data_IF_393969410849
#
_entry.id   IF_393969410849
#
_cell.length_a   1.000
_cell.length_b   1.000
_cell.length_c   1.000
_cell.angle_alpha   90.00
_cell.angle_beta   90.00
_cell.angle_gamma   90.00
#
_symmetry.space_group_name_H-M   'P 1'
#
loop_
_entity.id
_entity.type
_entity.pdbx_description
1 polymer ?
#
# COMPACT_ATOMS: atom_id res chain seq x y z
N UNK A 1 -26.08 -22.58 -17.83
CA UNK A 1 -25.02 -21.84 -17.54
C UNK A 1 -23.70 -22.43 -16.56
N UNK A 2 -24.29 -22.25 -15.32
CA UNK A 2 -23.83 -23.22 -14.18
C UNK A 2 -23.29 -24.18 -14.49
N UNK A 3 -24.07 -25.18 -15.23
CA UNK A 3 -24.17 -26.94 -15.81
C UNK A 3 -22.79 -26.98 -16.76
N UNK A 4 -23.24 -25.87 -17.78
CA UNK A 4 -21.78 -25.89 -18.92
C UNK A 4 -20.70 -26.04 -18.15
N UNK A 5 -19.93 -25.44 -16.81
CA UNK A 5 -19.09 -25.52 -16.21
C UNK A 5 -18.64 -26.77 -15.75
N UNK A 6 -19.42 -27.51 -16.18
CA UNK A 6 -19.17 -29.76 -15.36
C UNK A 6 -18.69 -30.06 -16.29
N UNK A 7 -18.58 -29.24 -17.44
CA UNK A 7 -17.94 -30.15 -18.69
C UNK A 7 -16.33 -30.12 -18.94
N UNK A 8 -16.11 -28.45 -18.29
CA UNK A 8 -14.96 -27.94 -18.25
C UNK A 8 -13.71 -29.07 -17.36
N UNK A 9 -12.80 -29.02 -17.63
CA UNK A 9 -11.48 -29.72 -16.54
C UNK A 9 -10.70 -29.03 -15.18
N UNK A 10 -10.32 -29.52 -14.50
CA UNK A 10 -10.05 -28.88 -13.21
C UNK A 10 -8.78 -27.50 -13.40
N UNK A 11 -8.22 -27.95 -14.28
CA UNK A 11 -7.47 -26.43 -14.46
C UNK A 11 -8.10 -24.90 -15.34
N UNK A 12 -9.10 -25.45 -16.00
CA UNK A 12 -10.25 -24.47 -16.54
C UNK A 12 -10.90 -23.66 -15.69
N UNK A 13 -11.42 -25.12 -14.76
CA UNK A 13 -12.31 -23.88 -13.24
C UNK A 13 -11.33 -23.46 -12.32
N UNK A 14 -10.21 -23.64 -12.38
CA UNK A 14 -9.40 -22.77 -11.39
C UNK A 14 -8.87 -21.52 -12.01
N UNK A 15 -8.99 -21.51 -12.81
CA UNK A 15 -8.35 -20.33 -14.09
C UNK A 15 -9.64 -19.02 -14.36
N UNK A 16 -10.74 -19.93 -14.08
CA UNK A 16 -12.05 -19.20 -13.86
C UNK A 16 -11.68 -18.69 -12.61
N UNK A 17 -11.85 -18.95 -11.89
CA UNK A 17 -12.25 -18.62 -10.23
C UNK A 17 -10.73 -17.86 -10.04
N UNK A 18 -10.06 -17.38 -10.74
CA UNK A 18 -8.58 -16.46 -10.56
C UNK A 18 -8.68 -15.30 -11.15
N UNK A 19 -9.59 -15.48 -12.74
CA UNK A 19 -9.94 -14.25 -12.92
C UNK A 19 -10.79 -13.62 -12.77
N UNK A 20 -12.17 -14.54 -12.02
CA UNK A 20 -13.28 -14.07 -10.89
C UNK A 20 -12.69 -13.22 -9.99
N UNK A 21 -11.79 -13.56 -8.86
CA UNK A 21 -10.89 -13.08 -8.34
C UNK A 21 -10.28 -11.59 -8.48
N UNK A 22 -9.88 -11.47 -9.43
CA UNK A 22 -9.11 -10.14 -10.22
C UNK A 22 -10.36 -9.67 -10.92
N UNK A 23 -11.25 -9.76 -11.24
CA UNK A 23 -12.50 -9.14 -11.54
C UNK A 23 -13.23 -8.43 -10.35
N UNK A 24 -13.07 -9.20 -8.80
CA UNK A 24 -13.37 -8.51 -7.45
C UNK A 24 -13.02 -7.03 -7.59
N UNK A 25 -11.29 -7.54 -7.50
CA UNK A 25 -10.39 -6.55 -7.00
C UNK A 25 -10.45 -5.25 -7.58
N UNK A 26 -10.63 -5.45 -9.53
CA UNK A 26 -10.99 -4.20 -10.12
C UNK A 26 -11.97 -3.46 -10.28
N UNK A 27 -13.21 -4.28 -10.09
CA UNK A 27 -14.65 -3.93 -9.45
C UNK A 27 -14.65 -3.24 -8.41
N UNK A 28 -14.33 -3.72 -7.50
CA UNK A 28 -14.08 -2.77 -6.13
C UNK A 28 -13.28 -1.47 -5.99
N UNK A 29 -11.89 -1.38 -6.95
CA UNK A 29 -11.32 -0.44 -6.93
C UNK A 29 -11.67 0.49 -8.09
N UNK A 30 -12.98 0.25 -8.95
CA UNK A 30 -14.01 0.95 -10.22
C UNK A 30 -14.58 1.76 -9.05
N UNK A 31 -15.56 1.09 -8.18
CA UNK A 31 -15.99 1.30 -6.96
C UNK A 31 -15.81 2.60 -6.30
N UNK A 32 -14.27 2.52 -5.96
CA UNK A 32 -13.79 3.46 -5.04
C UNK A 32 -13.29 4.39 -6.07
N UNK A 33 -13.40 4.88 -7.22
CA UNK A 33 -12.85 5.88 -8.01
C UNK A 33 -13.77 6.21 -8.65
N UNK A 34 -14.91 6.03 -8.65
CA UNK A 34 -16.22 6.28 -9.26
C UNK A 34 -16.58 7.16 -8.04
N UNK A 35 -16.58 6.40 -7.03
CA UNK A 35 -17.48 7.24 -6.25
C UNK A 35 -16.12 8.78 -5.27
N UNK A 36 -15.09 8.37 -5.71
CA UNK A 36 -13.85 9.39 -5.74
C UNK A 36 -14.21 10.20 -7.09
N UNK A 37 -14.57 10.34 -8.10
CA UNK A 37 -15.12 11.25 -9.04
C UNK A 37 -16.26 11.73 -8.83
N UNK A 38 -17.18 11.39 -8.06
CA UNK A 38 -18.32 11.87 -7.90
C UNK A 38 -18.33 12.53 -6.39
N UNK A 39 -17.56 12.11 -5.39
CA UNK A 39 -18.13 12.65 -3.68
C UNK A 39 -16.64 13.40 -3.49
N UNK A 40 -15.77 12.99 -4.06
CA UNK A 40 -14.02 13.84 -3.46
C UNK A 40 -13.59 12.52 -2.35
N UNK A 41 -12.72 12.16 -2.37
CA UNK A 41 -11.26 11.64 -1.92
C UNK A 41 -11.51 11.19 -0.27
N UNK A 42 -11.73 12.20 0.31
CA UNK A 42 -12.12 12.26 1.61
C UNK A 42 -13.45 11.20 1.88
N UNK A 43 -14.56 11.59 1.01
CA UNK A 43 -15.77 10.76 1.25
C UNK A 43 -15.36 9.09 0.75
N UNK A 44 -14.81 8.85 -0.43
CA UNK A 44 -14.17 8.13 -0.51
C UNK A 44 -13.79 6.84 0.07
N UNK A 45 -12.90 7.93 0.70
CA UNK A 45 -11.90 6.88 2.06
C UNK A 45 -13.25 6.26 3.00
N UNK A 46 -13.91 7.17 3.35
CA UNK A 46 -14.94 6.90 4.59
C UNK A 46 -16.01 6.28 3.81
N UNK A 47 -16.93 5.95 2.58
CA UNK A 47 -17.71 4.75 2.13
C UNK A 47 -17.17 3.57 2.22
N UNK A 48 -15.80 3.74 1.73
CA UNK A 48 -14.59 1.74 1.32
C UNK A 48 -14.58 1.87 2.94
N UNK A 49 -14.37 2.31 3.77
CA UNK A 49 -13.86 1.85 5.35
C UNK A 49 -15.27 1.07 5.70
N UNK A 50 -16.67 1.53 5.14
CA UNK A 50 -17.73 1.12 5.62
C UNK A 50 -17.89 -0.46 4.38
N UNK A 51 -17.75 0.27 3.45
CA UNK A 51 -18.15 -0.84 2.56
C UNK A 51 -17.20 -2.75 2.69
N UNK A 52 -15.80 -2.03 2.70
CA UNK A 52 -14.73 -3.32 3.02
C UNK A 52 -15.14 -3.98 3.97
N UNK A 53 -15.63 -3.32 5.54
CA UNK A 53 -15.79 -4.37 6.49
C UNK A 53 -17.02 -5.07 6.57
N UNK A 54 -17.85 -4.63 5.76
CA UNK A 54 -19.09 -5.55 5.49
C UNK A 54 -18.73 -6.40 4.00
N UNK A 55 -17.98 -6.22 2.93
CA UNK A 55 -17.83 -6.82 1.84
C UNK A 55 -16.85 -8.12 2.63
N UNK A 56 -15.87 -7.95 2.99
CA UNK A 56 -14.54 -9.25 3.53
C UNK A 56 -15.13 -10.40 4.17
N UNK A 57 -15.86 -9.94 5.12
CA UNK A 57 -16.73 -11.02 5.82
C UNK A 57 -17.54 -11.96 4.93
N UNK A 58 -18.26 -11.29 4.04
CA UNK A 58 -19.00 -12.05 3.25
C UNK A 58 -18.33 -12.90 2.36
N UNK A 59 -17.40 -12.57 1.83
CA UNK A 59 -16.41 -13.13 0.88
C UNK A 59 -15.55 -14.48 1.39
N UNK A 60 -14.94 -13.95 2.51
CA UNK A 60 -14.91 -15.12 3.47
C UNK A 60 -15.33 -16.07 3.59
N UNK A 61 -16.79 -16.08 4.52
CA UNK A 61 -17.72 -17.09 4.37
C UNK A 61 -18.50 -17.68 3.30
N UNK A 62 -18.07 -17.18 1.91
CA UNK A 62 -18.62 -17.74 1.06
C UNK A 62 -17.40 -19.20 0.44
N UNK A 63 -16.26 -18.66 0.56
CA UNK A 63 -15.18 -19.46 0.16
C UNK A 63 -14.81 -20.30 1.14
N UNK A 64 -14.98 -20.09 2.69
CA UNK A 64 -14.97 -20.77 3.91
C UNK A 64 -16.10 -22.03 3.64
N UNK A 65 -17.11 -21.60 3.82
CA UNK A 65 -18.89 -22.88 3.81
C UNK A 65 -18.52 -23.44 2.57
N UNK A 66 -18.15 -23.12 1.19
CA UNK A 66 -17.67 -23.99 0.09
C UNK A 66 -17.05 -25.05 0.25
N UNK A 67 -15.55 -24.80 1.29
CA UNK A 67 -14.21 -26.09 1.45
C UNK A 67 -14.86 -26.64 3.11
N UNK A 68 -15.89 -26.25 3.56
CA UNK A 68 -16.05 -26.50 5.10
C UNK A 68 -14.74 -26.36 6.12
N UNK A 69 -14.44 -24.96 5.79
CA UNK A 69 -13.29 -24.32 6.64
C UNK A 69 -14.11 -23.58 7.85
N UNK A 70 -13.13 -24.23 9.02
CA UNK A 70 -14.17 -24.10 10.04
C UNK A 70 -14.31 -22.01 10.28
N UNK A 71 -14.93 -21.17 10.58
CA UNK A 71 -14.56 -20.18 10.71
C UNK A 71 -15.07 -19.55 12.00
N UNK A 72 -14.58 -18.64 12.75
CA UNK A 72 -15.00 -17.67 13.72
C UNK A 72 -15.30 -16.27 13.85
N UNK A 73 -16.66 -15.92 13.75
CA UNK A 73 -17.23 -14.87 13.77
C UNK A 73 -17.42 -14.25 12.00
N UNK A 74 -17.50 -15.09 11.00
CA UNK A 74 -17.08 -14.86 9.66
C UNK A 74 -15.62 -14.73 9.43
N UNK A 75 -14.76 -15.30 10.30
CA UNK A 75 -13.03 -14.85 9.90
C UNK A 75 -12.72 -16.60 9.87
N UNK A 76 -11.80 -16.81 8.99
CA UNK A 76 -11.34 -18.94 8.65
C UNK A 76 -10.61 -18.31 10.55
N UNK A 77 -10.60 -19.69 10.99
CA UNK A 77 -10.23 -20.02 12.74
C UNK A 77 -8.55 -19.84 12.52
N UNK A 78 -8.19 -20.46 11.39
CA UNK A 78 -6.35 -20.25 11.01
C UNK A 78 -6.36 -18.83 11.41
N UNK A 79 -6.51 -18.04 11.12
CA UNK A 79 -6.33 -16.53 11.42
C UNK A 79 -7.16 -15.89 12.96
N UNK A 80 -8.19 -16.47 13.48
CA UNK A 80 -8.63 -16.01 14.85
C UNK A 80 -7.63 -17.09 16.02
N UNK A 81 -6.99 -18.10 15.55
CA UNK A 81 -6.53 -18.82 16.51
C UNK A 81 -5.16 -18.95 16.32
N UNK A 82 -4.41 -18.45 15.37
CA UNK A 82 -3.10 -18.30 15.30
C UNK A 82 -2.87 -17.71 16.42
N UNK A 83 -0.53 -18.32 16.24
CA UNK A 83 0.23 -17.62 17.07
C UNK A 83 0.09 -15.97 16.79
N UNK A 84 0.79 -15.19 17.91
CA UNK A 84 1.02 -14.01 17.45
C UNK A 84 2.04 -13.70 16.50
N UNK A 85 3.07 -14.41 16.63
CA UNK A 85 4.25 -14.30 15.98
C UNK A 85 3.25 -14.84 14.55
N UNK A 86 2.86 -15.54 14.00
CA UNK A 86 2.12 -15.70 12.52
C UNK A 86 1.85 -14.99 11.84
N UNK A 87 0.93 -14.57 13.18
CA UNK A 87 -0.57 -13.43 12.65
C UNK A 87 0.42 -12.15 12.15
N UNK A 88 1.99 -11.98 12.86
CA UNK A 88 2.83 -10.27 12.45
C UNK A 88 3.58 -11.46 10.79
N UNK A 89 3.84 -12.03 11.42
CA UNK A 89 4.55 -12.77 9.66
C UNK A 89 3.72 -12.62 8.58
N UNK A 90 2.74 -12.90 8.63
CA UNK A 90 1.70 -12.78 7.63
C UNK A 90 1.38 -11.67 6.93
N UNK A 91 1.57 -10.64 8.11
CA UNK A 91 1.41 -8.57 8.11
C UNK A 91 2.56 -8.78 7.06
N UNK A 92 3.73 -9.08 7.31
CA UNK A 92 4.62 -8.59 6.45
C UNK A 92 4.48 -9.05 5.42
N UNK A 93 3.93 -10.74 4.96
CA UNK A 93 4.11 -11.06 4.06
C UNK A 93 2.83 -10.67 2.92
N UNK A 94 2.13 -9.72 3.99
CA UNK A 94 0.97 -8.69 3.02
C UNK A 94 1.30 -7.55 2.66
N UNK A 95 2.69 -6.76 3.14
CA UNK A 95 3.47 -5.66 2.57
C UNK A 95 4.02 -6.52 1.53
N UNK A 96 4.76 -7.44 1.94
CA UNK A 96 5.66 -8.09 0.58
C UNK A 96 4.80 -8.23 -0.63
N UNK A 97 3.63 -8.63 -0.51
CA UNK A 97 2.61 -8.59 -1.78
C UNK A 97 2.29 -7.70 -2.24
N UNK A 98 1.74 -6.76 -1.45
CA UNK A 98 1.44 -5.29 -2.18
C UNK A 98 3.17 -4.53 -2.95
N UNK A 99 3.98 -4.48 -2.37
CA UNK A 99 5.14 -4.06 -3.02
C UNK A 99 5.19 -5.03 -4.30
N UNK A 100 4.93 -5.87 -4.04
CA UNK A 100 5.33 -7.20 -5.53
C UNK A 100 4.35 -6.85 -6.67
N UNK A 101 2.89 -6.18 -6.26
CA UNK A 101 1.89 -6.31 -7.32
C UNK A 101 2.10 -4.56 -7.67
N UNK A 102 2.84 -4.01 -6.81
CA UNK A 102 3.31 -2.41 -7.32
C UNK A 102 4.16 -2.70 -8.34
N UNK A 103 5.13 -3.20 -8.28
CA UNK A 103 6.75 -3.26 -9.06
C UNK A 103 6.20 -4.26 -10.73
N UNK A 104 5.48 -4.89 -10.26
CA UNK A 104 4.71 -5.66 -11.38
C UNK A 104 4.03 -4.97 -12.29
N UNK A 105 3.28 -4.42 -11.76
CA UNK A 105 2.29 -3.52 -12.49
C UNK A 105 3.22 -2.04 -13.44
N UNK A 106 4.26 -1.29 -12.42
CA UNK A 106 5.88 -0.67 -13.28
C UNK A 106 5.56 -1.70 -14.55
N UNK A 107 6.59 -2.97 -14.03
CA UNK A 107 7.42 -3.24 -15.22
C UNK A 107 6.48 -3.93 -16.25
N UNK A 108 5.04 -4.06 -16.01
CA UNK A 108 4.23 -4.66 -17.48
C UNK A 108 4.50 -3.43 -18.39
N UNK A 109 3.90 -2.42 -17.15
CA UNK A 109 3.67 -0.94 -18.52
C UNK A 109 5.11 -0.63 -19.17
N UNK A 110 6.23 -0.43 -18.16
CA UNK A 110 7.52 -0.64 -18.91
C UNK A 110 8.13 -1.19 -19.60
N UNK A 111 7.64 -2.35 -19.94
CA UNK A 111 8.19 -3.61 -20.50
C UNK A 111 7.67 -3.56 -22.43
N UNK A 112 5.88 -3.20 -22.10
CA UNK A 112 5.08 -3.45 -23.34
C UNK A 112 4.53 -2.61 -24.17
N UNK A 113 4.26 -1.16 -23.37
CA UNK A 113 4.26 -0.03 -24.16
C UNK A 113 5.18 0.74 -24.49
N UNK A 114 5.45 1.74 -25.89
CA UNK A 114 6.09 3.10 -26.40
C UNK A 114 5.73 3.93 -25.35
N UNK A 115 6.87 4.11 -24.96
CA UNK A 115 7.11 4.97 -23.98
C UNK A 115 7.43 4.84 -22.62
N UNK A 116 7.47 3.65 -22.27
CA UNK A 116 7.38 3.11 -21.39
C UNK A 116 7.94 3.43 -19.97
N UNK A 117 9.29 4.09 -19.94
CA UNK A 117 9.16 4.65 -18.11
C UNK A 117 8.70 5.72 -18.00
N UNK A 118 8.97 6.54 -18.91
CA UNK A 118 7.80 8.04 -18.66
C UNK A 118 6.44 7.78 -17.92
N UNK A 119 5.65 6.62 -19.05
CA UNK A 119 4.60 6.54 -18.61
C UNK A 119 4.06 5.96 -17.20
N UNK A 120 5.06 4.66 -17.41
CA UNK A 120 5.28 3.57 -16.06
C UNK A 120 5.42 4.43 -14.70
N UNK A 121 6.67 5.59 -14.79
CA UNK A 121 6.64 6.69 -13.42
C UNK A 121 5.57 7.37 -13.48
N UNK A 122 5.06 8.02 -14.90
CA UNK A 122 3.85 8.89 -14.52
C UNK A 122 2.64 8.34 -13.76
N UNK A 123 2.44 6.92 -14.02
CA UNK A 123 1.12 6.16 -13.44
C UNK A 123 1.40 5.88 -12.38
N UNK A 124 3.01 5.86 -11.31
CA UNK A 124 3.47 5.21 -10.51
C UNK A 124 3.10 6.64 -9.62
N UNK A 125 3.63 7.56 -10.11
CA UNK A 125 3.80 8.71 -9.07
C UNK A 125 2.06 9.49 -8.86
N UNK A 126 0.96 9.33 -9.68
CA UNK A 126 0.04 9.95 -9.57
C UNK A 126 -0.54 8.44 -8.56
N UNK A 127 -0.45 6.78 -8.87
CA UNK A 127 -1.48 5.94 -7.60
C UNK A 127 -0.33 6.24 -6.49
N UNK A 128 0.75 7.09 -6.34
CA UNK A 128 1.49 7.01 -5.03
C UNK A 128 0.33 8.43 -4.07
N UNK A 129 0.26 9.38 -5.00
CA UNK A 129 -0.63 10.65 -4.68
C UNK A 129 -1.66 10.31 -4.14
N UNK A 130 -2.56 9.41 -4.67
CA UNK A 130 -3.72 8.62 -4.14
C UNK A 130 -3.76 7.87 -2.65
N UNK A 131 -2.69 6.68 -2.92
CA UNK A 131 -2.56 5.69 -2.23
C UNK A 131 -1.86 6.11 -0.62
N UNK A 132 -1.30 7.12 -0.95
CA UNK A 132 0.05 7.65 0.12
C UNK A 132 -1.15 8.42 1.41
N UNK A 133 -2.24 8.82 1.01
CA UNK A 133 -3.16 10.05 1.44
C UNK A 133 -4.01 9.20 2.16
N UNK A 134 -4.06 7.85 1.68
CA UNK A 134 -5.68 7.18 1.56
C UNK A 134 -4.89 5.87 2.67
N UNK A 135 -3.79 5.82 2.82
CA UNK A 135 -2.84 4.81 3.71
C UNK A 135 -3.04 5.91 4.99
N UNK A 136 -2.52 7.60 5.12
CA UNK A 136 -2.24 8.16 6.25
C UNK A 136 -4.05 8.20 7.00
N UNK A 137 -4.64 8.34 5.95
CA UNK A 137 -6.26 8.61 6.59
C UNK A 137 -6.78 7.50 7.48
N UNK A 138 -6.62 6.50 6.99
CA UNK A 138 -6.79 5.06 7.75
C UNK A 138 -5.66 4.27 8.54
N UNK A 139 -4.45 4.69 8.60
CA UNK A 139 -3.73 5.01 9.69
C UNK A 139 -4.17 5.64 11.18
N UNK A 140 -4.59 7.15 10.81
CA UNK A 140 -4.79 8.03 11.45
C UNK A 140 -6.74 7.33 12.42
N UNK A 141 -7.12 7.11 11.52
CA UNK A 141 -8.50 6.64 12.12
C UNK A 141 -8.43 5.35 13.00
N UNK A 142 -7.60 4.62 12.37
CA UNK A 142 -7.09 3.36 13.19
C UNK A 142 -6.44 3.19 14.60
N UNK A 143 -5.98 4.22 14.38
CA UNK A 143 -5.39 4.51 15.61
C UNK A 143 -5.42 5.50 16.59
N UNK A 144 -6.42 6.60 15.81
CA UNK A 144 -7.74 7.51 16.79
C UNK A 144 -6.59 8.53 17.29
N UNK A 145 -5.75 9.05 16.06
CA UNK A 145 -5.02 9.95 15.92
C UNK A 145 -5.70 11.60 15.88
N UNK A 146 -5.27 12.27 16.44
CA UNK A 146 -6.30 13.89 16.47
C UNK A 146 -6.11 14.20 15.06
N UNK A 147 -7.08 15.27 14.78
CA UNK A 147 -6.95 16.08 13.73
C UNK A 147 -6.33 17.01 13.28
N UNK A 148 -5.03 16.82 12.75
CA UNK A 148 -3.95 18.50 12.88
C UNK A 148 -3.58 17.74 13.57
N UNK A 149 -2.60 16.90 13.76
CA UNK A 149 -1.93 16.16 15.42
C UNK A 149 -0.61 16.27 15.22
N UNK A 150 -0.19 17.25 14.27
CA UNK A 150 1.17 17.71 13.92
C UNK A 150 2.10 16.75 13.60
N UNK A 151 3.46 16.95 13.84
CA UNK A 151 4.81 15.79 13.87
C UNK A 151 4.79 14.79 14.56
N UNK A 152 4.06 15.07 15.86
CA UNK A 152 3.87 13.05 16.89
C UNK A 152 2.42 12.96 16.37
N UNK A 153 1.81 13.17 15.86
CA UNK A 153 0.97 12.28 15.35
C UNK A 153 1.39 11.15 13.74
N UNK A 154 1.82 12.33 13.01
CA UNK A 154 3.28 12.03 11.62
C UNK A 154 4.05 11.03 11.97
N UNK A 155 5.04 10.94 13.28
CA UNK A 155 5.98 10.45 13.66
C UNK A 155 5.28 8.89 14.09
N UNK A 156 4.36 8.47 14.71
CA UNK A 156 3.11 7.64 15.05
C UNK A 156 2.64 7.14 13.70
N UNK A 157 2.34 7.98 12.99
CA UNK A 157 1.63 7.50 11.74
C UNK A 157 2.63 6.47 10.94
N UNK A 158 4.22 6.85 10.65
CA UNK A 158 5.26 6.18 9.76
C UNK A 158 5.23 5.32 10.39
N UNK A 159 5.23 4.87 11.39
CA UNK A 159 5.66 3.65 11.96
C UNK A 159 4.63 2.11 11.71
N UNK A 160 3.56 2.87 11.12
CA UNK A 160 2.35 2.08 10.48
C UNK A 160 1.94 1.82 9.82
N UNK A 161 2.78 2.50 8.47
CA UNK A 161 2.70 2.39 6.92
C UNK A 161 2.94 0.66 5.89
N UNK A 162 2.58 0.21 5.54
CA UNK A 162 3.01 -0.98 4.72
C UNK A 162 4.28 -1.01 4.60
N UNK A 163 5.22 0.09 4.32
CA UNK A 163 6.56 0.20 4.09
C UNK A 163 7.44 -0.41 5.25
N UNK A 164 6.93 0.35 6.51
CA UNK A 164 7.49 -0.12 7.69
C UNK A 164 7.23 -1.64 8.08
N UNK A 165 7.06 -2.56 7.30
CA UNK A 165 6.93 -4.07 7.78
C UNK A 165 8.34 -4.46 7.19
N UNK A 166 9.07 -3.75 5.93
CA UNK A 166 9.32 -4.36 4.91
C UNK A 166 10.91 -3.49 4.48
N UNK A 167 11.09 -2.65 5.10
CA UNK A 167 12.07 -1.88 4.90
C UNK A 167 12.78 -1.18 6.51
N UNK A 168 13.64 -1.07 6.74
CA UNK A 168 14.47 -0.19 7.77
C UNK A 168 14.41 1.21 7.56
N UNK A 169 13.67 2.09 8.70
CA UNK A 169 13.92 3.12 8.38
C UNK A 169 14.27 3.83 9.78
N UNK A 170 14.37 5.06 9.87
CA UNK A 170 14.72 5.58 11.30
C UNK A 170 14.08 7.50 11.26
N UNK A 171 13.72 7.66 12.25
CA UNK A 171 12.89 9.15 12.42
C UNK A 171 14.06 9.59 13.35
N UNK A 172 14.60 11.13 13.02
CA UNK A 172 15.41 11.89 14.26
C UNK A 172 14.23 13.09 14.26
N UNK A 173 14.38 12.99 15.41
CA UNK A 173 13.69 14.53 16.16
C UNK A 173 14.81 15.74 16.11
N UNK A 174 14.53 16.16 15.22
CA UNK A 174 16.12 17.53 15.48
C UNK A 174 15.10 18.90 16.33
N UNK A 175 13.74 19.12 16.43
CA UNK A 175 12.81 20.18 17.07
C UNK A 175 11.77 19.58 17.39
N UNK A 176 10.89 20.52 18.79
CA UNK A 176 9.57 20.25 18.07
C UNK A 176 8.63 20.58 16.91
N UNK A 177 9.37 21.37 16.02
CA UNK A 177 8.77 21.79 14.64
C UNK A 177 9.53 20.90 13.23
N UNK A 178 10.19 19.97 13.87
CA UNK A 178 10.99 19.28 12.67
C UNK A 178 11.55 18.58 13.08
N UNK A 179 11.37 17.22 12.28
CA UNK A 179 11.73 15.61 12.53
C UNK A 179 12.19 15.28 11.03
N UNK A 180 13.47 14.53 10.94
CA UNK A 180 13.81 14.25 9.55
C UNK A 180 13.48 12.53 9.48
N UNK A 181 12.95 11.91 8.22
CA UNK A 181 12.66 10.47 8.70
C UNK A 181 13.82 9.62 7.56
N UNK A 182 14.56 8.89 7.44
CA UNK A 182 14.83 8.28 6.67
C UNK A 182 14.89 7.14 6.60
N UNK A 183 14.67 6.51 4.91
CA UNK A 183 15.04 4.90 4.86
C UNK A 183 16.18 4.36 4.76
N UNK A 184 16.42 3.79 6.05
CA UNK A 184 18.26 3.52 5.81
C UNK A 184 17.81 2.30 5.05
N UNK A 185 17.29 1.41 4.90
CA UNK A 185 16.98 0.13 4.31
C UNK A 185 15.69 0.13 3.31
N UNK A 186 16.11 0.16 1.77
CA UNK A 186 14.62 0.01 1.13
C UNK A 186 14.59 -1.41 0.14
N UNK A 187 13.76 -2.17 1.11
CA UNK A 187 13.48 -3.57 -0.39
C UNK A 187 13.75 -3.21 -1.68
N UNK A 188 13.08 -2.24 -2.34
CA UNK A 188 13.19 -1.88 -3.92
C UNK A 188 14.63 -1.88 -4.12
N UNK A 189 15.45 -1.21 -3.82
CA UNK A 189 17.04 -0.68 -3.67
C UNK A 189 17.66 -1.66 -3.44
N UNK A 190 17.57 -2.41 -2.71
CA UNK A 190 18.28 -3.55 -2.35
C UNK A 190 17.78 -4.76 -3.37
N UNK A 191 16.86 -4.61 -3.57
CA UNK A 191 16.34 -5.68 -4.67
C UNK A 191 17.57 -5.55 -6.19
N UNK A 192 17.33 -3.99 -6.65
CA UNK A 192 18.52 -3.78 -7.68
C UNK A 192 19.95 -3.77 -7.15
N UNK A 193 20.06 -3.66 -6.19
CA UNK A 193 21.59 -3.77 -5.73
C UNK A 193 22.27 -5.27 -6.17
N UNK A 194 21.21 -5.81 -5.57
CA UNK A 194 21.60 -7.59 -5.75
C UNK A 194 21.61 -7.75 -7.55
N UNK A 195 20.82 -7.67 -7.95
CA UNK A 195 20.70 -7.77 -9.43
C UNK A 195 22.22 -6.80 -10.08
N UNK A 196 22.81 -6.36 -9.85
CA UNK A 196 23.59 -5.06 -10.47
C UNK A 196 22.81 -3.88 -10.95
N UNK A 197 22.00 -4.12 -10.65
CA UNK A 197 21.13 -2.77 -11.30
C UNK A 197 21.28 -1.46 -10.63
N UNK A 198 21.53 -0.22 -11.35
CA UNK A 198 21.66 1.54 -10.71
C UNK A 198 20.63 1.41 -9.84
N UNK A 199 20.47 2.19 -9.03
CA UNK A 199 19.13 2.73 -7.98
C UNK A 199 18.39 3.34 -8.60
N UNK A 200 17.28 2.74 -8.34
CA UNK A 200 15.96 3.35 -9.34
C UNK A 200 15.57 4.40 -8.30
N UNK A 201 15.47 5.25 -9.76
CA UNK A 201 15.03 6.98 -9.78
C UNK A 201 13.50 7.74 -9.10
N UNK A 202 13.15 6.95 -7.86
CA UNK A 202 12.43 7.24 -7.41
C UNK A 202 11.72 8.60 -6.44
N UNK A 203 12.39 9.63 -6.68
CA UNK A 203 12.43 10.71 -6.04
C UNK A 203 10.94 12.12 -6.05
N UNK A 204 10.96 11.20 -7.92
CA UNK A 204 9.73 12.05 -8.18
C UNK A 204 8.02 11.55 -7.08
N UNK A 205 8.19 10.22 -7.09
CA UNK A 205 7.20 9.05 -6.23
C UNK A 205 7.30 9.60 -5.07
N UNK A 206 8.40 9.52 -3.80
CA UNK A 206 8.51 9.86 -2.85
C UNK A 206 8.32 11.68 -2.78
N UNK A 207 8.43 12.54 -3.31
CA UNK A 207 8.44 13.52 -3.14
C UNK A 207 6.67 13.42 -3.29
N UNK A 208 5.92 13.25 -3.99
CA UNK A 208 4.58 12.70 -3.94
C UNK A 208 3.89 12.32 -2.92
N UNK A 209 4.80 10.82 -2.61
CA UNK A 209 3.80 10.01 -1.50
C UNK A 209 4.37 10.58 -0.28
N UNK A 210 5.57 11.26 0.05
CA UNK A 210 5.69 12.00 1.70
C UNK A 210 5.02 13.19 1.87
N UNK A 211 5.10 13.55 0.91
CA UNK A 211 3.90 15.20 0.91
C UNK A 211 2.42 14.35 1.26
N UNK A 212 1.55 13.56 0.63
CA UNK A 212 0.12 13.37 0.29
C UNK A 212 -0.03 12.61 1.62
N UNK A 213 1.17 11.88 1.96
CA UNK A 213 0.88 11.13 3.60
C UNK A 213 1.22 12.28 4.54
N UNK A 214 2.22 13.28 4.53
CA UNK A 214 1.81 14.10 5.26
C UNK A 214 0.89 14.93 5.70
N UNK A 215 0.23 15.43 4.41
CA UNK A 215 -0.91 16.16 4.58
C UNK A 215 -2.38 15.27 4.56
N UNK A 216 -1.92 13.95 4.39
CA UNK A 216 -3.19 13.14 5.03
C UNK A 216 -3.61 13.28 6.35
N UNK A 217 -2.25 13.33 7.38
CA UNK A 217 -1.97 13.27 8.91
C UNK A 217 -2.82 15.06 9.38
N UNK A 218 -2.07 15.94 8.71
CA UNK A 218 -1.70 17.52 9.24
C UNK A 218 -1.84 17.94 7.72
N UNK A 219 -2.47 18.73 7.20
CA UNK A 219 -2.54 19.70 5.87
C UNK A 219 -1.34 20.90 6.03
N UNK A 220 -1.00 21.46 7.59
CA UNK A 220 0.44 22.47 7.70
C UNK A 220 1.64 21.93 7.53
N UNK A 221 1.39 20.33 7.43
CA UNK A 221 2.90 20.03 7.58
C UNK A 221 3.43 19.94 6.42
N UNK A 222 4.97 20.78 6.06
CA UNK A 222 5.61 20.40 5.11
C UNK A 222 6.87 19.64 4.80
N UNK A 223 6.34 19.02 3.35
CA UNK A 223 7.85 17.88 3.20
C UNK A 223 9.16 18.44 2.25
N UNK A 224 10.47 18.17 2.91
CA UNK A 224 11.25 18.45 2.09
C UNK A 224 11.82 17.58 1.59
N UNK A 225 12.15 17.05 0.34
CA UNK A 225 13.85 15.96 -0.05
C UNK A 225 14.92 16.62 0.51
N UNK A 226 15.26 16.10 1.41
CA UNK A 226 16.57 15.74 1.49
C UNK A 226 17.95 15.09 0.67
N UNK A 227 17.38 13.94 0.20
CA UNK A 227 18.06 13.03 -0.66
C UNK A 227 17.12 11.70 -1.63
N UNK A 228 17.13 11.51 -2.56
CA UNK A 228 16.62 10.85 -2.63
C UNK A 228 17.24 10.39 -4.12
N UNK A 229 17.55 8.65 -4.41
CA UNK A 229 17.74 8.60 -5.96
C UNK A 229 16.97 8.99 -6.92
N UNK A 230 17.47 9.58 -8.05
CA UNK A 230 18.81 9.33 -8.70
C UNK A 230 19.90 10.57 -8.06
N UNK A 231 19.12 11.45 -6.61
CA UNK A 231 20.12 12.66 -6.25
C UNK A 231 21.34 11.41 -5.43
N UNK A 232 22.71 11.98 -5.24
CA UNK A 232 23.49 11.22 -4.61
C UNK A 232 23.09 11.10 -2.98
N UNK A 233 23.48 9.93 -2.34
CA UNK A 233 22.91 9.63 -1.09
C UNK A 233 23.83 8.59 -0.32
N UNK A 234 23.94 9.12 0.90
CA UNK A 234 25.63 8.40 1.32
C UNK A 234 24.88 6.84 2.35
N UNK A 235 26.08 6.12 2.57
CA UNK A 235 25.82 4.64 2.69
C UNK A 235 24.18 3.95 3.55
N UNK A 236 24.44 4.99 4.59
CA UNK A 236 23.35 4.88 6.01
C UNK A 236 21.59 4.79 5.06
N UNK A 237 21.53 5.25 4.71
CA UNK A 237 20.36 5.53 4.02
C UNK A 237 20.06 5.66 2.33
N UNK A 238 18.92 5.48 1.98
CA UNK A 238 18.56 5.68 0.80
C UNK A 238 17.42 7.24 0.25
N UNK A 239 16.93 7.49 1.06
CA UNK A 239 15.82 8.42 1.26
C UNK A 239 16.01 9.14 2.73
N UNK A 240 15.85 10.15 2.43
CA UNK A 240 15.53 11.55 3.49
C UNK A 240 14.65 12.12 3.47
N UNK A 241 14.12 12.20 4.32
CA UNK A 241 12.58 13.22 3.83
C UNK A 241 12.74 14.52 5.41
N UNK A 242 12.58 15.62 5.61
CA UNK A 242 12.28 16.54 6.22
C UNK A 242 10.91 16.89 6.38
N UNK A 243 10.57 16.73 7.75
CA UNK A 243 8.98 17.77 7.80
C UNK A 243 8.74 18.71 8.71
N UNK A 244 8.31 19.83 8.31
CA UNK A 244 8.30 21.02 9.59
C UNK A 244 6.90 20.97 9.48
N UNK A 245 6.69 21.97 10.44
CA UNK A 245 5.11 22.79 10.99
C UNK A 245 5.41 24.15 11.35
#
# INVERSE_FOLDING_TARGET
MKEERYKLDEQELVDLIFDSLHLIALHYGTWFWETEHQLGLDKAIEVDDIAWRKVLPIMLERVASRFKVPTKDGVPRFLTEAAKEELVELLVDMAKNWLASDGVWFQVVEQNFDYEMYNAKRINDSCWAKFAYIEAKRIRKRLNLPDGGGLPALKEALGYRQYALINRQEIVEVSPNKLIFRMNECRVQSARKRAGLPDYPCKSAGVVEYTRFAEGIDPRIKTTCLGCPPDPHPEEWYCAWEFTI
#
